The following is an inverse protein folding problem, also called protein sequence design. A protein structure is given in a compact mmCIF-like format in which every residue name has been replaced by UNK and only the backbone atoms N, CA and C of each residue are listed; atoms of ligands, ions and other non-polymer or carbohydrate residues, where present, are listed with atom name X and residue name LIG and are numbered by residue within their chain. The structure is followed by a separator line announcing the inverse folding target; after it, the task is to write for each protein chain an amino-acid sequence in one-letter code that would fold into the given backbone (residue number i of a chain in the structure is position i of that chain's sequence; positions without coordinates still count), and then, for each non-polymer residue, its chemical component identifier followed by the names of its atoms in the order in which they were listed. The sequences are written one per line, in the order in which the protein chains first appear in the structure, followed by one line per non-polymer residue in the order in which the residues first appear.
data_IF_789285477661
#
_entry.id   IF_789285477661
#
_cell.length_a   1.000
_cell.length_b   1.000
_cell.length_c   1.000
_cell.angle_alpha   90.00
_cell.angle_beta   90.00
_cell.angle_gamma   90.00
#
_symmetry.space_group_name_H-M   'P 1'
#
loop_
_entity.id
_entity.type
_entity.pdbx_description
1 polymer ?
#
# COMPACT_ATOMS: atom_id res chain seq x y z
N UNK A 1 5.07 -7.42 -11.31
CA UNK A 1 6.31 -6.56 -11.58
C UNK A 1 7.88 -6.64 -11.37
N UNK A 2 8.63 -5.79 -11.55
CA UNK A 2 10.01 -6.45 -11.72
C UNK A 2 10.55 -5.67 -10.12
N UNK A 3 11.55 -6.43 -9.44
CA UNK A 3 12.08 -5.62 -8.60
C UNK A 3 12.14 -4.33 -8.31
N UNK A 4 11.74 -3.21 -7.48
CA UNK A 4 12.22 -2.14 -7.27
C UNK A 4 10.63 -1.36 -8.22
N UNK A 5 9.43 -2.23 -8.34
CA UNK A 5 8.69 -1.29 -8.52
C UNK A 5 7.80 -0.65 -7.52
N UNK A 6 7.27 0.62 -8.05
CA UNK A 6 6.45 1.39 -6.65
C UNK A 6 4.67 0.97 -7.35
N UNK A 7 4.29 0.40 -6.17
CA UNK A 7 2.89 0.47 -5.97
C UNK A 7 2.60 1.13 -5.06
N UNK A 8 1.59 2.17 -5.35
CA UNK A 8 0.75 3.89 -4.90
C UNK A 8 -0.80 3.00 -4.74
N UNK A 9 -0.60 3.66 -3.13
CA UNK A 9 -2.31 3.10 -2.72
C UNK A 9 -2.60 4.90 -2.37
N UNK A 10 -4.09 5.27 -2.43
CA UNK A 10 -4.66 6.43 -1.99
C UNK A 10 -5.18 6.50 -0.83
N UNK A 11 -5.93 5.25 -0.34
CA UNK A 11 -7.00 4.93 0.85
C UNK A 11 -6.63 3.81 1.46
N UNK A 12 -4.81 3.29 1.38
CA UNK A 12 -4.71 2.24 2.25
C UNK A 12 -5.41 1.91 3.57
N UNK A 13 -4.91 2.71 4.33
CA UNK A 13 -5.28 3.12 5.72
C UNK A 13 -6.65 4.22 6.09
N UNK A 14 -7.30 4.06 4.92
CA UNK A 14 -8.61 4.94 5.29
C UNK A 14 -9.78 3.97 5.83
N UNK A 15 -10.04 3.76 6.73
CA UNK A 15 -11.29 3.01 7.73
C UNK A 15 -12.41 3.00 6.50
N UNK A 16 -12.98 3.87 5.49
CA UNK A 16 -14.40 4.80 4.97
C UNK A 16 -14.16 3.63 3.41
N UNK A 17 -12.67 3.38 3.15
CA UNK A 17 -12.39 2.78 1.71
C UNK A 17 -11.57 1.57 1.91
N UNK A 18 -12.01 0.57 2.43
CA UNK A 18 -10.97 -0.74 3.23
C UNK A 18 -10.64 -1.58 2.18
N UNK A 19 -10.73 -1.46 0.77
CA UNK A 19 -11.28 -2.38 -0.37
C UNK A 19 -9.36 -2.27 -0.72
N UNK A 20 -8.22 -1.72 -0.62
CA UNK A 20 -6.83 -1.59 -1.03
C UNK A 20 -6.47 -2.42 0.28
N UNK A 21 -6.72 -2.17 1.85
CA UNK A 21 -6.09 -3.17 2.26
C UNK A 21 -6.50 -4.89 2.41
N UNK A 22 -7.72 -4.71 2.34
CA UNK A 22 -8.20 -6.31 1.75
C UNK A 22 -7.39 -6.53 0.82
N UNK A 23 -7.18 -6.29 -0.45
CA UNK A 23 -6.70 -6.20 -1.57
C UNK A 23 -5.21 -7.24 -1.05
N UNK A 24 -4.32 -6.10 -0.89
CA UNK A 24 -2.64 -5.99 -0.26
C UNK A 24 -2.66 -7.29 0.75
N UNK A 25 -4.34 -7.42 2.07
CA UNK A 25 -3.71 -8.89 2.74
C UNK A 25 -4.43 -9.89 2.04
N UNK A 26 -5.32 -10.32 1.00
CA UNK A 26 -5.56 -11.57 0.15
C UNK A 26 -4.34 -11.81 -0.92
N UNK A 27 -4.35 -10.69 -1.36
CA UNK A 27 -2.84 -11.61 -2.97
C UNK A 27 -1.76 -11.23 -2.48
N UNK A 28 -0.83 -10.50 -1.89
CA UNK A 28 1.05 -10.48 -1.53
C UNK A 28 1.25 -10.52 -0.30
N UNK A 29 0.19 -10.82 0.82
CA UNK A 29 0.41 -10.61 2.13
C UNK A 29 1.20 -9.40 2.40
N UNK A 30 0.94 -8.43 3.55
CA UNK A 30 1.45 -7.48 4.46
C UNK A 30 2.89 -7.64 4.91
N UNK A 31 2.84 -9.15 5.23
CA UNK A 31 4.29 -9.27 6.20
C UNK A 31 5.64 -9.48 5.38
N UNK A 32 5.34 -9.17 3.67
CA UNK A 32 6.72 -9.01 3.24
C UNK A 32 7.48 -7.46 2.82
N UNK A 33 6.14 -7.13 2.75
CA UNK A 33 6.12 -5.57 2.30
C UNK A 33 6.39 -4.18 3.14
N UNK A 34 7.41 -3.59 3.43
CA UNK A 34 7.17 -2.28 4.09
C UNK A 34 6.74 -1.31 3.33
N UNK A 35 5.02 -1.02 3.89
CA UNK A 35 4.15 0.13 3.84
C UNK A 35 5.20 1.64 4.30
N UNK A 36 5.29 2.43 3.45
CA UNK A 36 5.71 3.77 3.39
C UNK A 36 4.70 4.88 2.90
N UNK A 37 4.37 5.69 4.36
CA UNK A 37 3.90 6.97 4.19
C UNK A 37 4.56 8.04 3.53
N UNK A 38 3.97 8.51 2.54
CA UNK A 38 3.90 9.66 1.81
C UNK A 38 4.37 10.97 2.45
N UNK A 39 5.16 11.66 2.53
CA UNK A 39 5.25 13.31 3.37
C UNK A 39 4.89 14.07 2.88
N UNK A 40 3.99 14.45 1.18
CA UNK A 40 2.93 15.18 0.90
C UNK A 40 1.94 15.10 1.17
N UNK A 41 1.57 13.82 1.39
CA UNK A 41 0.26 13.11 1.77
C UNK A 41 0.03 12.33 3.00
N UNK A 42 -0.64 12.49 3.64
CA UNK A 42 -0.84 11.65 4.56
C UNK A 42 -1.76 9.94 4.47
N UNK A 43 -2.39 10.55 3.17
CA UNK A 43 -3.40 9.34 2.75
C UNK A 43 -2.43 8.58 2.16
N UNK A 44 -1.88 8.85 0.96
CA UNK A 44 -1.55 8.05 0.04
C UNK A 44 0.14 7.73 0.74
N UNK A 45 -0.03 6.15 0.40
CA UNK A 45 1.14 5.30 0.88
C UNK A 45 1.59 4.61 0.07
N UNK A 46 2.64 3.70 0.25
CA UNK A 46 3.25 2.95 -1.28
C UNK A 46 4.36 1.86 -0.64
N UNK A 47 4.36 0.63 -1.41
CA UNK A 47 5.11 -0.40 -1.62
C UNK A 47 6.58 -0.03 -2.35
N UNK A 48 7.94 -0.88 -1.96
CA UNK A 48 8.44 -0.80 -3.40
C UNK A 48 8.79 -2.49 -3.43
N UNK A 49 8.30 -3.11 -3.95
CA UNK A 49 8.63 -5.06 -4.70
C UNK A 49 9.83 -5.27 -4.86
#
# INVERSE_FOLDING_TARGET
MPKGGVIVFDEINDAKAPGEAIALFDSIGVKNYFLHRNSFDSNVSYIVL
#
